data_IF_026243968761
#
_entry.id   IF_026243968761
#
_cell.length_a   1.000
_cell.length_b   1.000
_cell.length_c   1.000
_cell.angle_alpha   90.00
_cell.angle_beta   90.00
_cell.angle_gamma   90.00
#
_symmetry.space_group_name_H-M   'P 1'
#
loop_
_entity.id
_entity.type
_entity.pdbx_description
1 polymer ?
#
# COMPACT_ATOMS: atom_id res chain seq x y z
N UNK A 1 16.77 9.91 0.92
CA UNK A 1 15.86 8.61 0.92
C UNK A 1 16.15 7.40 0.57
N UNK A 2 16.03 6.53 1.71
CA UNK A 2 16.40 5.64 0.93
C UNK A 2 15.90 4.60 1.97
N UNK A 3 14.85 3.55 1.53
CA UNK A 3 13.98 2.77 2.57
C UNK A 3 14.01 1.33 2.07
N UNK A 4 14.07 1.57 0.92
CA UNK A 4 13.91 0.18 -0.06
C UNK A 4 14.82 0.16 -1.45
N UNK A 5 15.45 -0.96 -1.42
CA UNK A 5 16.22 -1.40 -2.83
C UNK A 5 15.28 -2.56 -3.46
N UNK A 6 15.15 -2.49 -4.68
CA UNK A 6 15.26 -3.26 -5.46
C UNK A 6 16.75 -4.02 -6.05
N UNK A 7 17.01 -5.08 -5.86
CA UNK A 7 18.08 -6.28 -6.32
C UNK A 7 17.57 -7.06 -7.59
N UNK A 8 17.96 -6.89 -8.88
CA UNK A 8 17.43 -8.43 -9.54
C UNK A 8 19.06 -9.00 -10.09
N UNK A 9 20.07 -8.83 -9.23
CA UNK A 9 21.29 -9.58 -9.49
C UNK A 9 21.04 -10.74 -10.05
N UNK A 10 19.94 -11.54 -9.05
CA UNK A 10 19.80 -13.30 -9.41
C UNK A 10 18.64 -13.59 -10.22
N UNK A 11 18.15 -12.07 -11.31
CA UNK A 11 17.19 -12.89 -12.50
C UNK A 11 17.87 -12.77 -13.60
N UNK A 12 19.19 -11.55 -13.73
CA UNK A 12 19.75 -11.45 -14.74
C UNK A 12 20.00 -12.99 -15.36
N UNK A 13 20.28 -14.12 -14.68
CA UNK A 13 20.54 -15.31 -15.62
C UNK A 13 19.43 -16.34 -16.41
N UNK A 14 18.33 -15.36 -16.51
CA UNK A 14 17.28 -15.81 -17.07
C UNK A 14 16.64 -14.99 -18.05
N UNK A 15 16.70 -13.66 -17.49
CA UNK A 15 16.13 -12.42 -18.63
C UNK A 15 16.75 -11.30 -18.20
N UNK A 16 17.50 -10.94 -19.95
CA UNK A 16 18.83 -9.95 -19.90
C UNK A 16 18.00 -8.34 -19.38
N UNK A 17 18.75 -7.18 -18.58
CA UNK A 17 18.68 -5.89 -18.38
C UNK A 17 17.96 -5.60 -19.78
N UNK A 18 18.39 -5.73 -20.82
CA UNK A 18 17.88 -4.99 -22.15
C UNK A 18 16.47 -5.25 -22.34
N UNK A 19 15.60 -6.22 -22.03
CA UNK A 19 14.38 -7.03 -21.95
C UNK A 19 13.75 -6.31 -21.35
N UNK A 20 13.79 -6.05 -20.02
CA UNK A 20 13.29 -5.39 -18.93
C UNK A 20 13.20 -4.19 -19.27
N UNK A 21 14.37 -3.40 -19.54
CA UNK A 21 14.53 -1.91 -20.25
C UNK A 21 13.40 -1.76 -21.06
N UNK A 22 13.11 -2.70 -22.03
CA UNK A 22 12.66 -2.76 -23.40
C UNK A 22 10.53 -2.02 -22.70
N UNK A 23 10.31 -2.26 -21.98
CA UNK A 23 9.10 -2.72 -21.08
C UNK A 23 8.87 -0.80 -20.90
N UNK A 24 10.09 -0.28 -20.76
CA UNK A 24 9.92 1.46 -19.93
C UNK A 24 8.81 2.23 -20.58
N UNK A 25 8.73 2.44 -21.98
CA UNK A 25 7.82 3.19 -22.52
C UNK A 25 6.11 2.45 -22.02
N UNK A 26 6.01 1.44 -22.01
CA UNK A 26 4.81 0.65 -21.54
C UNK A 26 4.46 1.19 -19.97
N UNK A 27 5.43 0.37 -19.36
CA UNK A 27 5.19 1.10 -18.06
C UNK A 27 5.17 2.26 -17.65
N UNK A 28 6.11 3.23 -18.20
CA UNK A 28 5.16 4.67 -18.29
C UNK A 28 3.99 5.33 -18.55
N UNK A 29 3.20 4.55 -19.37
CA UNK A 29 2.26 4.77 -19.54
C UNK A 29 1.30 4.12 -18.97
N UNK A 30 1.07 2.79 -18.24
CA UNK A 30 0.62 1.98 -17.39
C UNK A 30 0.66 3.32 -16.05
N UNK A 31 1.66 3.67 -15.49
CA UNK A 31 2.24 4.68 -14.83
C UNK A 31 0.86 5.88 -14.72
N UNK A 32 1.19 6.73 -15.98
CA UNK A 32 0.49 8.13 -16.39
C UNK A 32 -1.12 7.25 -15.85
N UNK A 33 -1.73 6.63 -16.66
CA UNK A 33 -2.57 5.84 -16.44
C UNK A 33 -3.52 5.87 -15.35
N UNK A 34 -2.72 5.33 -14.27
CA UNK A 34 -2.87 5.24 -13.01
C UNK A 34 -3.50 6.81 -12.52
N UNK A 35 -2.04 7.43 -12.71
CA UNK A 35 -2.49 8.76 -11.98
C UNK A 35 -3.60 9.68 -12.37
N UNK A 36 -3.65 9.44 -13.53
CA UNK A 36 -5.03 10.31 -14.55
C UNK A 36 -6.41 9.70 -14.21
N UNK A 37 -6.38 8.18 -13.55
CA UNK A 37 -7.61 7.44 -13.44
C UNK A 37 -8.22 6.96 -14.71
N UNK A 38 -7.11 7.11 -15.60
CA UNK A 38 -8.00 6.73 -17.49
C UNK A 38 -8.07 4.83 -17.34
N UNK A 39 -7.75 4.21 -16.46
CA UNK A 39 -7.32 2.45 -16.41
C UNK A 39 -8.97 2.45 -16.15
N UNK A 40 -9.45 1.12 -16.78
CA UNK A 40 -9.97 0.23 -16.02
C UNK A 40 -10.10 -0.18 -14.60
N UNK A 41 -11.25 0.65 -13.94
CA UNK A 41 -11.35 0.18 -12.13
C UNK A 41 -10.62 1.13 -11.59
N UNK A 42 -10.83 2.52 -11.98
CA UNK A 42 -10.00 3.68 -11.48
C UNK A 42 -11.38 4.66 -10.79
N UNK A 43 -12.31 3.95 -10.26
CA UNK A 43 -13.22 4.10 -9.13
C UNK A 43 -12.54 3.80 -7.54
N UNK A 44 -11.35 2.64 -7.93
CA UNK A 44 -11.02 2.21 -6.92
C UNK A 44 -9.45 2.65 -6.69
N UNK A 45 -9.06 4.14 -7.03
CA UNK A 45 -7.93 4.11 -7.06
C UNK A 45 -7.49 4.97 -5.41
N UNK A 46 -8.16 5.34 -4.50
CA UNK A 46 -8.22 5.88 -3.36
C UNK A 46 -6.41 5.74 -2.73
N UNK A 47 -6.50 4.52 -2.71
CA UNK A 47 -4.84 4.41 -1.81
C UNK A 47 -3.78 4.84 -2.75
N UNK A 48 -3.69 5.57 -3.76
CA UNK A 48 -2.67 6.28 -4.36
C UNK A 48 -2.19 7.47 -3.58
N UNK A 49 -3.39 8.28 -3.37
CA UNK A 49 -3.40 9.78 -2.93
C UNK A 49 -3.36 9.78 -1.23
N UNK A 50 -4.19 8.63 -0.70
CA UNK A 50 -4.43 7.90 0.55
C UNK A 50 -3.71 8.26 1.43
N UNK A 51 -2.15 7.93 1.28
CA UNK A 51 -0.44 8.13 2.41
C UNK A 51 -0.60 9.42 2.31
N UNK A 52 -0.54 10.46 1.22
CA UNK A 52 -0.42 12.23 1.49
C UNK A 52 -1.96 12.91 2.14
N UNK A 53 -2.97 12.13 2.06
CA UNK A 53 -4.06 13.18 2.25
C UNK A 53 -4.32 12.53 3.68
N UNK A 54 -3.64 11.32 4.59
CA UNK A 54 -4.15 11.16 6.06
C UNK A 54 -3.46 12.34 7.00
N UNK A 55 -4.25 13.21 7.37
CA UNK A 55 -4.06 14.38 8.17
C UNK A 55 -3.80 14.04 9.44
N UNK A 56 -3.33 14.96 10.35
CA UNK A 56 -2.74 14.44 11.82
C UNK A 56 -3.59 14.37 12.40
N UNK A 57 -4.78 15.20 12.19
CA UNK A 57 -6.16 15.01 13.30
C UNK A 57 -6.79 14.01 12.99
N UNK A 58 -6.77 13.09 11.78
CA UNK A 58 -7.02 11.65 11.56
C UNK A 58 -6.57 10.64 12.52
N UNK A 59 -4.90 10.63 11.98
CA UNK A 59 -4.26 9.74 13.05
C UNK A 59 -4.40 9.86 14.62
N UNK A 60 -4.37 11.59 15.12
CA UNK A 60 -5.21 11.66 16.50
C UNK A 60 -6.24 11.20 17.14
N UNK A 61 -7.40 10.86 16.13
CA UNK A 61 -8.82 10.47 16.18
C UNK A 61 -8.71 8.93 16.56
N UNK A 62 -8.05 8.23 15.60
CA UNK A 62 -7.54 6.88 15.81
C UNK A 62 -6.88 6.44 17.32
N UNK A 63 -5.89 6.90 17.56
CA UNK A 63 -5.09 7.46 18.71
C UNK A 63 -5.93 7.31 20.01
N UNK A 64 -6.88 8.28 20.32
CA UNK A 64 -7.95 8.57 21.05
C UNK A 64 -8.91 7.62 21.27
N UNK A 65 -8.97 6.92 19.96
CA UNK A 65 -10.15 5.75 20.52
C UNK A 65 -9.41 4.69 20.52
N UNK A 66 -7.86 4.30 20.40
CA UNK A 66 -7.77 2.93 20.70
C UNK A 66 -7.27 3.06 22.08
N UNK A 67 -6.75 4.57 22.75
CA UNK A 67 -6.37 4.80 24.50
C UNK A 67 -7.48 4.61 24.99
N UNK A 68 -9.07 5.06 24.05
CA UNK A 68 -10.14 4.64 25.29
C UNK A 68 -10.28 3.53 25.47
N UNK A 69 -10.34 2.77 24.13
CA UNK A 69 -10.52 0.98 23.95
C UNK A 69 -9.38 0.44 24.83
N UNK A 70 -8.26 0.49 25.28
CA UNK A 70 -7.07 -0.33 25.89
C UNK A 70 -7.86 -0.06 27.36
N UNK A 71 -8.04 1.23 27.40
CA UNK A 71 -8.32 1.66 29.14
C UNK A 71 -9.44 0.28 29.74
N UNK A 72 -10.76 0.39 29.01
CA UNK A 72 -11.74 -0.11 28.96
C UNK A 72 -12.17 -2.10 29.35
N UNK A 73 -10.87 -2.31 28.30
CA UNK A 73 -11.08 -4.07 28.10
C UNK A 73 -9.83 -4.23 28.19
N UNK A 74 -9.70 -5.60 28.35
CA UNK A 74 -8.36 -6.40 28.05
C UNK A 74 -8.16 -6.85 27.16
N UNK A 75 -9.47 -7.39 26.19
CA UNK A 75 -9.34 -7.80 24.90
C UNK A 75 -9.80 -7.36 23.84
N UNK A 76 -9.32 -6.86 22.81
CA UNK A 76 -10.23 -6.69 21.61
C UNK A 76 -10.27 -7.90 20.66
N UNK A 77 -11.98 -8.22 19.96
CA UNK A 77 -12.03 -9.06 19.19
C UNK A 77 -12.39 -8.36 17.72
N UNK A 78 -11.32 -8.31 17.09
CA UNK A 78 -11.65 -8.20 15.57
C UNK A 78 -11.97 -9.13 14.78
N UNK A 79 -13.89 -8.44 14.08
CA UNK A 79 -14.34 -9.45 13.36
C UNK A 79 -14.29 -9.00 11.85
N UNK A 80 -13.66 -9.73 11.26
CA UNK A 80 -12.98 -9.56 9.56
C UNK A 80 -12.33 -10.01 8.74
N UNK A 81 -12.76 -10.67 7.46
CA UNK A 81 -12.15 -11.60 6.67
C UNK A 81 -11.25 -10.36 5.55
N UNK A 82 -10.95 -11.15 4.00
CA UNK A 82 -9.95 -10.92 3.40
C UNK A 82 -9.39 -9.54 3.64
N UNK A 83 -9.14 -8.50 3.19
CA UNK A 83 -8.73 -7.45 3.45
C UNK A 83 -8.73 -6.35 4.52
N UNK A 84 -9.40 -6.86 5.40
CA UNK A 84 -9.97 -6.47 6.51
C UNK A 84 -9.53 -7.50 7.99
N UNK A 85 -8.91 -8.46 7.24
CA UNK A 85 -8.37 -9.68 8.47
C UNK A 85 -6.72 -9.02 8.14
N UNK A 86 -6.35 -9.21 6.61
CA UNK A 86 -5.22 -9.62 6.42
C UNK A 86 -4.09 -8.42 6.29
N UNK A 87 -4.95 -7.43 6.43
CA UNK A 87 -3.89 -6.05 6.34
C UNK A 87 -3.82 -5.60 7.83
N UNK A 88 -4.68 -5.82 9.30
CA UNK A 88 -4.58 -5.81 10.04
C UNK A 88 -3.61 -7.01 11.00
N UNK A 89 -3.93 -8.17 10.55
CA UNK A 89 -2.98 -9.31 10.78
C UNK A 89 -1.35 -9.55 10.70
N UNK A 90 -1.14 -8.39 9.64
CA UNK A 90 0.20 -8.81 9.12
C UNK A 90 0.96 -7.77 9.66
N UNK A 91 0.44 -7.04 10.52
CA UNK A 91 1.30 -5.68 11.60
C UNK A 91 1.18 -6.43 12.76
N UNK A 92 0.25 -6.82 13.36
CA UNK A 92 -0.25 -7.20 14.73
C UNK A 92 1.11 -8.22 15.16
N UNK A 93 0.83 -9.08 14.35
CA UNK A 93 2.03 -10.33 14.85
C UNK A 93 3.48 -10.26 15.28
#
# INVERSE_FOLDING_TARGET
MSGLKLDLSNVYSFVSEETILGYKDEANAHQKALYEKTGAGSDFLGWVELPSEISEDHIKDIENSATLLRSKVEVIVVVGIGGSYLGSKAIIT
#
